data_IF_795775120627
#
_entry.id   IF_795775120627
#
_cell.length_a   1.000
_cell.length_b   1.000
_cell.length_c   1.000
_cell.angle_alpha   90.00
_cell.angle_beta   90.00
_cell.angle_gamma   90.00
#
_symmetry.space_group_name_H-M   'P 1'
#
loop_
_entity.id
_entity.type
_entity.pdbx_description
1 polymer ?
#
# COMPACT_ATOMS: atom_id res chain seq x y z
N UNK A 1 60.83 26.15 27.71
CA UNK A 1 59.75 27.31 27.44
C UNK A 1 58.69 27.12 28.05
N UNK A 2 58.59 27.99 28.84
CA UNK A 2 56.42 27.92 29.14
C UNK A 2 55.40 27.21 28.47
N UNK A 3 54.68 26.28 29.29
CA UNK A 3 53.86 27.11 30.62
C UNK A 3 52.39 27.50 29.51
N UNK A 4 51.45 27.31 29.74
CA UNK A 4 50.45 26.13 31.21
C UNK A 4 49.26 26.36 30.05
N UNK A 5 48.10 25.93 30.63
CA UNK A 5 47.74 25.24 31.85
C UNK A 5 46.35 24.36 32.30
N UNK A 6 46.06 23.43 32.73
CA UNK A 6 45.04 22.85 33.03
C UNK A 6 44.18 23.88 33.70
N UNK A 7 42.32 23.11 33.57
CA UNK A 7 41.76 23.64 34.80
C UNK A 7 40.09 22.70 34.23
N UNK A 8 39.69 21.18 35.05
CA UNK A 8 38.79 21.19 36.11
C UNK A 8 38.12 21.65 37.12
N UNK A 9 37.42 21.25 37.65
CA UNK A 9 35.81 21.31 37.20
C UNK A 9 35.33 21.86 38.74
N UNK A 10 33.89 21.92 38.43
CA UNK A 10 33.15 22.28 39.59
C UNK A 10 31.47 21.57 39.55
N UNK A 11 31.52 21.18 40.60
CA UNK A 11 30.01 20.42 41.26
C UNK A 11 29.20 21.64 41.71
N UNK A 12 27.50 20.89 41.37
CA UNK A 12 26.86 20.64 42.61
C UNK A 12 25.63 20.08 42.57
N UNK A 13 25.26 18.78 43.52
CA UNK A 13 24.34 18.69 43.66
C UNK A 13 22.76 18.89 45.13
N UNK A 14 21.99 18.54 45.16
CA UNK A 14 21.13 19.08 46.25
C UNK A 14 19.94 19.40 45.55
N UNK A 15 18.72 18.97 46.33
CA UNK A 15 18.89 18.11 47.40
C UNK A 15 17.16 17.47 47.97
N UNK A 16 16.73 16.30 47.73
CA UNK A 16 15.49 15.94 48.52
C UNK A 16 15.08 17.08 49.81
N UNK A 17 13.73 17.50 49.73
CA UNK A 17 13.00 17.57 51.51
C UNK A 17 11.38 17.27 50.92
N UNK A 18 11.15 16.28 51.86
CA UNK A 18 9.47 16.19 52.47
C UNK A 18 9.17 17.20 52.89
N UNK A 19 7.62 17.22 52.94
CA UNK A 19 6.98 17.29 54.20
C UNK A 19 5.37 17.73 54.32
N UNK A 20 4.93 17.11 54.87
CA UNK A 20 3.04 17.61 54.85
C UNK A 20 2.84 19.07 55.43
N UNK A 21 1.24 19.24 55.28
CA UNK A 21 0.13 19.83 55.93
C UNK A 21 -1.00 19.15 55.38
N UNK A 22 -2.08 18.78 55.94
CA UNK A 22 -3.61 19.23 55.89
C UNK A 22 -4.07 19.66 56.52
N UNK A 23 -4.82 20.84 56.34
CA UNK A 23 -6.06 21.09 57.14
C UNK A 23 -6.86 21.95 56.14
N UNK A 24 -8.69 21.43 55.97
CA UNK A 24 -9.56 22.29 56.65
C UNK A 24 -9.54 23.55 56.71
N UNK A 25 -10.85 24.30 56.47
CA UNK A 25 -12.50 24.30 56.23
C UNK A 25 -13.18 24.31 55.19
N UNK A 26 -14.61 24.70 55.69
CA UNK A 26 -15.56 25.07 54.81
C UNK A 26 -16.07 26.26 54.68
N UNK A 27 -17.12 26.14 53.24
CA UNK A 27 -17.56 27.57 52.79
C UNK A 27 -18.46 27.48 51.39
N UNK A 28 -19.37 26.72 51.10
CA UNK A 28 -20.40 27.02 50.25
C UNK A 28 -21.25 28.34 50.67
N UNK A 29 -22.25 28.98 49.72
CA UNK A 29 -22.57 28.60 48.41
C UNK A 29 -23.00 29.71 47.55
N UNK A 30 -22.57 29.92 46.52
CA UNK A 30 -23.56 31.42 45.54
C UNK A 30 -23.88 30.70 43.70
N UNK A 31 -24.66 30.68 44.04
CA UNK A 31 -25.59 30.07 42.87
C UNK A 31 -26.01 32.14 41.80
N UNK A 32 -25.20 31.14 40.63
CA UNK A 32 -26.00 31.63 39.44
C UNK A 32 -25.39 31.47 38.39
N UNK A 33 -26.28 30.88 37.67
CA UNK A 33 -26.19 30.80 35.81
C UNK A 33 -25.17 30.10 35.08
N UNK A 34 -25.66 28.97 33.88
CA UNK A 34 -25.62 29.29 32.61
C UNK A 34 -24.48 28.91 31.78
N UNK A 35 -23.65 27.58 32.28
CA UNK A 35 -22.67 27.23 31.53
C UNK A 35 -22.91 25.58 30.79
N UNK A 36 -23.65 25.94 29.82
CA UNK A 36 -23.56 24.41 28.64
C UNK A 36 -22.44 24.17 28.10
N UNK A 37 -22.04 23.15 28.97
CA UNK A 37 -20.87 22.24 28.28
C UNK A 37 -21.30 21.50 27.54
N UNK A 38 -21.64 22.24 26.47
CA UNK A 38 -20.38 22.01 25.08
C UNK A 38 -20.02 20.31 25.37
N UNK A 39 -20.78 19.58 24.92
CA UNK A 39 -20.33 18.07 24.19
C UNK A 39 -19.05 18.27 23.90
N UNK A 40 -17.94 17.93 24.63
CA UNK A 40 -16.62 17.19 23.71
C UNK A 40 -16.92 16.53 22.64
N UNK A 41 -16.76 16.83 21.71
CA UNK A 41 -16.50 16.76 20.26
C UNK A 41 -14.98 16.54 20.78
N UNK A 42 -14.78 15.28 21.00
CA UNK A 42 -13.79 14.56 20.75
C UNK A 42 -13.15 14.71 18.90
N UNK A 43 -13.22 15.41 18.63
CA UNK A 43 -12.35 15.33 17.32
C UNK A 43 -11.67 14.04 17.42
N UNK A 44 -12.38 12.82 17.05
CA UNK A 44 -11.35 11.96 16.66
C UNK A 44 -10.61 12.60 15.29
N UNK A 45 -9.17 12.56 16.24
CA UNK A 45 -8.05 12.70 15.03
C UNK A 45 -8.14 11.45 14.07
N UNK A 46 -8.81 11.23 12.89
CA UNK A 46 -9.55 10.52 11.97
C UNK A 46 -7.79 9.58 11.71
N UNK A 47 -7.73 8.93 12.58
CA UNK A 47 -6.14 8.13 12.72
C UNK A 47 -6.57 7.42 10.70
N UNK A 48 -5.52 8.55 10.02
CA UNK A 48 -5.34 8.06 8.37
C UNK A 48 -4.09 7.57 7.96
N UNK A 49 -4.07 7.08 7.35
CA UNK A 49 -2.80 6.41 6.98
C UNK A 49 -2.48 6.87 5.32
N UNK A 50 -1.26 7.32 5.24
CA UNK A 50 -0.99 7.76 3.85
C UNK A 50 0.04 6.96 3.47
N UNK A 51 -0.16 6.61 1.91
CA UNK A 51 0.95 5.93 1.65
C UNK A 51 0.84 5.52 -0.09
N UNK A 52 1.87 5.27 -0.88
CA UNK A 52 1.89 4.99 -2.28
C UNK A 52 0.91 4.01 -2.85
N UNK A 53 0.34 3.76 -4.01
CA UNK A 53 -0.40 3.00 -4.23
C UNK A 53 0.53 1.92 -4.89
N UNK A 54 0.24 0.94 -5.07
CA UNK A 54 1.67 -0.09 -5.66
C UNK A 54 0.55 -1.04 -6.77
N UNK A 55 -0.58 -1.38 -6.35
CA UNK A 55 -0.97 -2.52 -7.51
C UNK A 55 -2.86 -2.17 -7.17
N UNK A 56 -3.33 -2.39 -8.11
CA UNK A 56 -4.90 -2.16 -7.90
C UNK A 56 -5.44 -3.77 -8.29
N UNK A 57 -6.09 -4.49 -7.83
CA UNK A 57 -6.91 -5.92 -8.21
C UNK A 57 -8.29 -5.81 -8.16
N UNK A 58 -8.93 -5.47 -9.11
CA UNK A 58 -10.48 -6.06 -9.09
C UNK A 58 -10.88 -7.06 -8.90
N UNK A 59 -11.69 -7.97 -8.04
CA UNK A 59 -12.10 -8.96 -7.72
C UNK A 59 -13.68 -9.03 -8.01
N UNK A 60 -14.67 -8.35 -7.62
CA UNK A 60 -16.21 -8.07 -7.99
C UNK A 60 -16.12 -7.12 -8.76
N UNK A 61 -17.42 -6.63 -9.11
CA UNK A 61 -17.86 -5.15 -9.65
C UNK A 61 -18.12 -4.55 -8.32
N UNK A 62 -17.96 -4.77 -6.95
CA UNK A 62 -18.24 -3.86 -5.35
C UNK A 62 -16.89 -4.18 -5.48
N UNK A 63 -15.99 -4.62 -5.47
CA UNK A 63 -14.81 -4.61 -4.40
C UNK A 63 -14.09 -4.64 -5.09
N UNK A 64 -12.62 -3.91 -4.63
CA UNK A 64 -11.41 -3.70 -5.47
C UNK A 64 -10.49 -3.86 -3.85
N UNK A 65 -9.07 -4.59 -4.14
CA UNK A 65 -8.25 -4.78 -3.05
C UNK A 65 -7.15 -3.78 -3.65
N UNK A 66 -6.38 -3.38 -3.19
CA UNK A 66 -5.82 -2.05 -3.03
C UNK A 66 -4.06 -2.07 -2.47
N UNK A 67 -2.74 -3.08 -3.23
CA UNK A 67 -1.83 -2.55 -2.20
C UNK A 67 -1.46 -1.44 -1.87
N UNK A 68 -0.93 -0.65 -0.94
CA UNK A 68 -0.30 0.08 -0.59
C UNK A 68 0.88 0.38 -0.19
N UNK A 69 1.67 1.03 -0.17
CA UNK A 69 3.03 0.94 0.64
C UNK A 69 2.93 2.13 1.99
N UNK A 70 2.82 2.25 2.84
CA UNK A 70 2.97 3.34 3.85
C UNK A 70 3.89 3.88 4.05
N UNK A 71 3.84 5.20 3.86
CA UNK A 71 5.26 6.54 4.38
C UNK A 71 4.86 7.60 5.56
N UNK A 72 5.49 6.74 6.67
CA UNK A 72 5.76 7.36 7.84
C UNK A 72 7.25 7.43 8.15
N UNK A 73 7.21 8.01 9.38
CA UNK A 73 8.84 8.28 10.32
C UNK A 73 9.24 6.53 10.69
N UNK A 74 8.82 5.57 10.21
CA UNK A 74 9.42 3.81 10.47
C UNK A 74 9.55 3.33 9.44
N UNK A 75 10.20 2.23 9.76
CA UNK A 75 10.44 1.19 8.46
C UNK A 75 8.80 0.87 7.47
N UNK A 76 9.33 1.76 6.37
CA UNK A 76 7.60 1.48 5.27
C UNK A 76 7.05 0.28 5.66
N UNK A 77 6.10 0.15 5.63
CA UNK A 77 5.06 -1.11 5.47
C UNK A 77 4.30 -1.23 4.37
N UNK A 78 3.68 -2.27 4.67
CA UNK A 78 2.84 -2.65 3.24
C UNK A 78 1.20 -3.05 3.69
N UNK A 79 0.57 -2.72 3.45
CA UNK A 79 -0.62 -2.47 3.51
C UNK A 79 -1.87 -3.14 2.76
N UNK A 80 -2.81 -3.42 2.83
CA UNK A 80 -3.86 -4.44 1.74
C UNK A 80 -5.33 -3.26 2.26
N UNK A 81 -5.40 -2.04 1.57
CA UNK A 81 -6.33 -1.78 1.37
C UNK A 81 -7.89 -2.44 0.70
N UNK A 82 -9.11 -2.66 1.66
CA UNK A 82 -10.19 -3.29 0.95
C UNK A 82 -10.98 -2.18 0.63
N UNK A 83 -11.28 -1.98 -0.73
CA UNK A 83 -12.66 -0.94 -1.08
C UNK A 83 -13.77 -1.81 -1.26
N UNK A 84 -14.78 -1.61 -0.36
CA UNK A 84 -16.12 -2.38 -0.44
C UNK A 84 -17.41 -1.44 -0.62
N UNK A 85 -18.33 -1.50 -1.53
CA UNK A 85 -19.62 -0.30 -0.81
C UNK A 85 -20.26 -1.03 0.49
N UNK A 86 -19.95 -1.98 0.95
CA UNK A 86 -20.54 -2.09 2.05
C UNK A 86 -20.01 -0.99 3.49
N UNK A 87 -18.47 -0.93 3.38
CA UNK A 87 -17.71 -0.03 4.16
C UNK A 87 -17.23 1.31 3.76
N UNK A 88 -17.76 1.52 2.90
CA UNK A 88 -17.59 2.83 1.96
C UNK A 88 -18.98 3.20 1.09
N UNK A 89 -19.53 4.16 0.98
CA UNK A 89 -20.61 4.86 -0.01
C UNK A 89 -20.13 4.33 -1.21
N UNK A 90 -21.18 3.94 -2.10
CA UNK A 90 -21.06 3.85 -3.45
C UNK A 90 -20.46 4.94 -4.11
N UNK A 91 -21.18 6.37 -3.81
CA UNK A 91 -20.34 7.52 -4.68
C UNK A 91 -18.49 7.53 -4.49
N UNK A 92 -18.27 7.19 -3.07
CA UNK A 92 -16.75 7.50 -2.72
C UNK A 92 -16.45 5.99 -3.53
N UNK A 93 -16.84 4.76 -3.58
CA UNK A 93 -16.11 3.79 -4.18
C UNK A 93 -15.57 3.58 -5.93
N UNK A 94 -16.90 4.58 -6.18
CA UNK A 94 -16.67 5.21 -8.08
C UNK A 94 -16.06 6.15 -7.92
N UNK A 95 -15.60 6.79 -7.13
CA UNK A 95 -14.73 7.79 -7.56
C UNK A 95 -13.37 7.79 -7.34
N UNK A 96 -13.27 6.68 -6.57
CA UNK A 96 -12.50 5.96 -6.06
C UNK A 96 -11.39 5.34 -7.01
N UNK A 97 -12.29 4.76 -7.64
CA UNK A 97 -12.43 3.34 -8.64
C UNK A 97 -11.80 4.25 -9.95
N UNK A 98 -12.85 5.28 -10.35
CA UNK A 98 -12.60 6.80 -11.33
C UNK A 98 -11.22 6.64 -11.55
N UNK A 99 -10.91 7.08 -10.48
CA UNK A 99 -9.49 8.62 -9.77
C UNK A 99 -8.52 7.91 -9.76
N UNK A 100 -8.49 6.79 -9.01
CA UNK A 100 -6.83 6.68 -7.79
C UNK A 100 -6.11 5.16 -8.91
N UNK A 101 -5.09 5.39 -9.39
CA UNK A 101 -3.83 4.85 -10.20
C UNK A 101 -2.75 4.33 -9.04
N UNK A 102 -2.18 3.10 -9.64
CA UNK A 102 -0.59 2.98 -9.19
C UNK A 102 0.18 3.77 -9.72
N UNK A 103 0.89 4.24 -8.42
CA UNK A 103 1.82 5.46 -8.35
C UNK A 103 0.96 6.60 -7.26
N UNK A 104 -0.31 7.00 -7.31
CA UNK A 104 -0.62 7.81 -6.65
C UNK A 104 -0.63 7.70 -5.60
N UNK A 105 -0.19 8.90 -4.56
CA UNK A 105 -0.59 9.06 -3.29
C UNK A 105 -1.46 9.14 -2.33
N UNK A 106 -2.11 8.83 -1.72
CA UNK A 106 -3.25 8.43 -1.36
C UNK A 106 -3.21 8.14 0.54
N UNK A 107 -4.24 9.04 0.79
CA UNK A 107 -4.84 9.08 2.69
C UNK A 107 -5.52 8.47 2.68
N UNK A 108 -6.28 7.39 3.81
CA UNK A 108 -7.07 6.92 3.83
C UNK A 108 -7.60 6.84 5.22
N UNK A 109 -9.07 6.92 5.78
CA UNK A 109 -9.82 6.34 6.58
C UNK A 109 -10.22 5.13 6.38
N UNK A 110 -10.42 4.52 7.59
CA UNK A 110 -11.22 3.50 8.02
C UNK A 110 -10.36 2.37 8.95
N UNK A 111 -11.24 0.93 8.93
CA UNK A 111 -11.00 -0.16 9.82
C UNK A 111 -9.55 -0.49 9.78
N UNK A 112 -8.94 -0.66 10.61
CA UNK A 112 -7.75 -1.31 10.69
C UNK A 112 -7.83 -2.87 11.34
N UNK A 113 -7.26 -3.84 10.03
CA UNK A 113 -7.83 -5.42 10.77
C UNK A 113 -6.49 -6.16 10.52
N UNK A 114 -5.87 -7.19 11.70
CA UNK A 114 -4.64 -7.78 11.57
C UNK A 114 -4.98 -8.80 9.99
N UNK A 115 -3.70 -8.74 9.12
CA UNK A 115 -3.72 -9.17 7.79
C UNK A 115 -4.43 -10.91 7.77
N UNK A 116 -5.02 -10.93 6.83
CA UNK A 116 -6.15 -12.21 6.51
C UNK A 116 -5.05 -13.62 6.27
N UNK A 117 -4.61 -14.86 6.28
CA UNK A 117 -4.34 -15.54 5.92
C UNK A 117 -3.89 -15.75 4.21
N UNK A 118 -4.17 -14.96 3.57
CA UNK A 118 -3.60 -14.48 2.19
C UNK A 118 -2.90 -13.64 2.20
N UNK A 119 -2.62 -12.51 3.22
CA UNK A 119 -1.81 -11.20 3.11
C UNK A 119 -0.23 -11.40 3.72
N UNK A 120 0.77 -12.38 2.89
CA UNK A 120 1.74 -13.00 3.43
C UNK A 120 3.10 -11.61 3.30
N UNK A 121 2.45 -10.52 2.91
CA UNK A 121 3.30 -9.42 2.50
C UNK A 121 2.81 -8.24 3.62
N UNK A 122 1.73 -7.84 3.51
CA UNK A 122 0.73 -7.13 4.03
C UNK A 122 1.10 -7.08 6.09
N UNK A 123 1.39 -5.85 6.51
CA UNK A 123 1.45 -5.83 7.98
C UNK A 123 -0.56 -5.53 8.23
N UNK A 124 -0.81 -5.16 7.98
CA UNK A 124 -2.46 -4.80 7.86
C UNK A 124 -3.70 -4.55 6.90
N UNK A 125 -4.44 -5.26 7.05
CA UNK A 125 -5.95 -4.80 6.32
C UNK A 125 -6.69 -3.77 6.47
N UNK A 126 -7.08 -2.67 5.67
CA UNK A 126 -7.97 -1.57 6.15
C UNK A 126 -9.00 -1.35 5.23
N UNK A 127 -10.04 -1.47 6.47
CA UNK A 127 -11.62 -1.60 5.44
C UNK A 127 -11.88 -0.06 5.12
N UNK A 128 -11.16 0.34 3.63
CA UNK A 128 -11.93 2.09 3.27
C UNK A 128 -12.68 2.65 3.60
N UNK A 129 -13.15 3.27 4.63
CA UNK A 129 -14.49 4.33 4.41
C UNK A 129 -14.56 5.63 3.45
N UNK A 130 -13.17 6.20 3.76
CA UNK A 130 -13.02 7.89 2.93
C UNK A 130 -11.70 7.87 2.54
N UNK A 131 -11.47 8.64 1.49
CA UNK A 131 -9.95 8.25 1.28
C UNK A 131 -9.68 9.99 0.70
N UNK A 132 -8.59 10.52 0.01
CA UNK A 132 -8.06 11.52 -0.31
C UNK A 132 -6.90 11.14 -1.42
N UNK A 133 -6.71 12.21 -2.21
CA UNK A 133 -5.56 12.06 -3.63
C UNK A 133 -4.57 12.93 -3.19
N UNK A 134 -3.51 12.65 -2.40
CA UNK A 134 -2.74 13.71 -2.31
C UNK A 134 -1.46 14.01 -3.35
N UNK A 135 -1.59 13.02 -3.96
CA UNK A 135 -0.48 13.18 -5.39
C UNK A 135 -0.73 12.69 -6.31
N UNK A 136 -0.64 13.22 -7.28
CA UNK A 136 -1.22 12.56 -8.46
C UNK A 136 0.09 11.67 -9.13
N UNK A 137 0.60 10.19 -9.57
CA UNK A 137 1.50 9.98 -10.19
C UNK A 137 1.45 10.60 -11.79
N UNK A 138 2.45 11.72 -12.15
CA UNK A 138 2.78 12.22 -13.39
C UNK A 138 3.42 11.15 -14.25
N UNK A 139 3.27 10.41 -14.86
CA UNK A 139 3.48 9.51 -15.87
C UNK A 139 4.44 10.48 -17.06
N UNK A 140 4.10 11.23 -17.49
CA UNK A 140 4.78 12.23 -18.70
C UNK A 140 6.48 12.31 -17.97
N UNK A 141 6.83 12.92 -16.58
CA UNK A 141 7.53 13.40 -16.23
C UNK A 141 8.47 11.79 -15.24
N UNK A 142 7.93 11.19 -14.83
CA UNK A 142 8.46 9.96 -13.99
C UNK A 142 8.67 9.10 -14.82
N UNK A 143 7.70 8.72 -15.82
CA UNK A 143 7.34 7.21 -16.52
C UNK A 143 6.25 6.60 -16.02
N UNK A 144 6.23 5.30 -16.77
CA UNK A 144 5.49 4.85 -15.94
C UNK A 144 5.91 3.94 -14.83
N UNK A 145 5.13 4.06 -13.46
CA UNK A 145 5.06 3.88 -12.46
C UNK A 145 5.45 2.12 -11.97
N UNK A 146 6.57 2.12 -11.32
CA UNK A 146 6.93 1.01 -11.01
C UNK A 146 7.36 -0.24 -9.96
N UNK A 147 6.26 -0.81 -9.25
CA UNK A 147 6.03 -1.21 -8.05
C UNK A 147 7.39 -2.40 -7.79
N UNK A 148 8.30 -1.47 -7.09
CA UNK A 148 9.51 -1.70 -6.81
C UNK A 148 9.73 -2.60 -5.67
N UNK A 149 8.62 -2.78 -4.91
CA UNK A 149 8.39 -3.87 -3.74
C UNK A 149 8.79 -5.35 -4.31
N UNK A 150 7.73 -5.43 -5.45
CA UNK A 150 8.20 -7.29 -5.94
C UNK A 150 9.65 -7.51 -6.05
N UNK A 151 10.60 -6.23 -6.24
CA UNK A 151 12.23 -6.69 -6.42
C UNK A 151 12.53 -6.95 -5.17
N UNK A 152 12.40 -6.43 -4.00
CA UNK A 152 12.68 -6.68 -2.63
C UNK A 152 12.89 -8.13 -2.06
N UNK A 153 11.62 -8.42 -2.86
CA UNK A 153 11.61 -10.45 -2.81
C UNK A 153 12.11 -11.16 -4.09
N UNK A 154 12.63 -10.42 -4.70
CA UNK A 154 13.49 -11.26 -6.49
C UNK A 154 15.03 -11.03 -5.87
N UNK A 155 15.97 -11.81 -5.09
CA UNK A 155 17.39 -11.19 -5.38
C UNK A 155 17.84 -10.66 -6.98
N UNK A 156 19.12 -10.41 -6.85
CA UNK A 156 20.00 -9.93 -7.92
C UNK A 156 19.98 -10.97 -9.41
N UNK A 157 19.12 -10.70 -10.04
CA UNK A 157 18.71 -11.53 -11.21
C UNK A 157 19.94 -11.39 -12.31
N UNK A 158 20.92 -12.47 -11.86
CA UNK A 158 21.90 -12.69 -12.70
C UNK A 158 21.66 -13.69 -13.89
N UNK A 159 21.64 -13.58 -14.95
CA UNK A 159 21.06 -14.45 -15.90
C UNK A 159 21.74 -15.76 -16.26
N UNK A 160 21.20 -16.97 -15.81
CA UNK A 160 21.05 -18.13 -15.77
C UNK A 160 19.80 -18.76 -16.94
N UNK A 161 20.21 -18.61 -17.99
CA UNK A 161 19.10 -19.45 -18.88
C UNK A 161 18.82 -20.87 -18.81
N UNK A 162 17.81 -21.38 -17.70
CA UNK A 162 16.99 -22.48 -18.05
C UNK A 162 15.99 -22.21 -19.18
N UNK A 163 16.97 -23.23 -20.50
CA UNK A 163 16.02 -23.13 -21.52
C UNK A 163 14.26 -23.45 -21.48
N UNK A 164 13.64 -22.59 -21.29
CA UNK A 164 12.23 -22.86 -21.31
C UNK A 164 11.93 -22.94 -23.07
N UNK A 165 11.40 -24.30 -23.46
CA UNK A 165 11.06 -24.47 -24.28
C UNK A 165 10.28 -23.36 -25.00
N UNK A 166 10.59 -23.06 -26.56
CA UNK A 166 10.20 -21.50 -27.46
C UNK A 166 8.37 -21.83 -27.46
N UNK A 167 8.15 -22.95 -27.73
CA UNK A 167 6.20 -23.57 -27.55
C UNK A 167 5.33 -23.07 -26.55
N UNK A 168 6.51 -22.59 -25.64
CA UNK A 168 5.99 -22.57 -24.24
C UNK A 168 5.36 -21.42 -24.11
N UNK A 169 3.69 -21.14 -23.96
CA UNK A 169 3.22 -19.70 -23.50
C UNK A 169 4.17 -18.66 -23.03
N UNK A 170 4.19 -17.49 -23.44
CA UNK A 170 4.89 -16.37 -22.72
C UNK A 170 4.19 -15.78 -21.67
N UNK A 171 5.08 -15.73 -20.85
CA UNK A 171 4.69 -15.32 -19.21
C UNK A 171 4.08 -14.26 -19.01
N UNK A 172 2.39 -13.95 -18.69
CA UNK A 172 2.07 -13.01 -18.34
C UNK A 172 2.56 -11.85 -17.64
N UNK A 173 2.82 -12.31 -16.39
CA UNK A 173 3.51 -11.32 -15.77
C UNK A 173 4.67 -10.41 -16.75
N UNK A 174 5.91 -11.88 -17.00
CA UNK A 174 6.43 -10.80 -17.68
C UNK A 174 6.27 -9.85 -18.76
N UNK A 175 5.51 -9.88 -19.38
CA UNK A 175 4.94 -9.66 -21.00
C UNK A 175 4.26 -7.88 -20.54
N UNK A 176 3.57 -7.93 -19.24
CA UNK A 176 2.93 -6.59 -18.90
C UNK A 176 3.65 -6.01 -18.26
N UNK A 177 4.79 -6.52 -17.27
CA UNK A 177 5.78 -5.45 -16.57
C UNK A 177 7.46 -5.55 -16.78
N UNK A 178 7.45 -6.24 -17.41
CA UNK A 178 8.94 -6.60 -18.03
C UNK A 178 9.50 -7.43 -16.97
N UNK A 179 8.98 -8.26 -16.31
CA UNK A 179 9.46 -8.74 -14.76
C UNK A 179 8.58 -9.88 -14.27
N UNK A 180 9.39 -11.01 -13.72
CA UNK A 180 8.23 -11.79 -13.48
C UNK A 180 8.53 -12.71 -11.69
N UNK A 181 7.67 -12.84 -10.97
CA UNK A 181 8.14 -13.12 -8.92
C UNK A 181 8.57 -14.66 -9.66
N UNK A 182 8.56 -15.39 -10.69
CA UNK A 182 9.55 -16.55 -10.64
C UNK A 182 10.67 -17.04 -10.82
N UNK A 183 11.54 -15.26 -11.62
CA UNK A 183 12.46 -15.17 -12.17
C UNK A 183 13.04 -16.24 -13.20
N UNK A 184 14.02 -16.95 -13.10
CA UNK A 184 14.34 -17.86 -13.70
C UNK A 184 13.65 -19.33 -14.00
N UNK A 185 12.99 -19.76 -12.88
CA UNK A 185 12.63 -20.94 -12.39
C UNK A 185 10.97 -20.70 -13.40
N UNK A 186 10.76 -19.78 -13.93
CA UNK A 186 8.98 -19.13 -14.41
C UNK A 186 9.44 -20.36 -15.49
N UNK A 187 8.07 -21.09 -15.59
CA UNK A 187 7.46 -22.39 -16.37
C UNK A 187 6.89 -21.60 -17.74
N UNK A 188 6.72 -20.29 -17.82
CA UNK A 188 6.31 -20.38 -18.91
C UNK A 188 7.76 -18.92 -19.74
N UNK A 189 7.65 -19.12 -21.01
CA UNK A 189 8.55 -18.23 -21.68
C UNK A 189 9.15 -16.55 -20.83
N UNK A 190 10.55 -16.20 -20.98
CA UNK A 190 10.43 -14.73 -21.02
C UNK A 190 10.81 -14.56 -22.18
N UNK A 191 10.29 -13.44 -22.74
CA UNK A 191 11.37 -13.03 -24.00
C UNK A 191 12.07 -12.09 -23.53
N UNK A 192 13.63 -12.09 -23.78
CA UNK A 192 14.67 -11.57 -23.59
C UNK A 192 15.75 -11.49 -24.71
N UNK A 193 14.88 -11.76 -26.08
CA UNK A 193 15.71 -11.97 -27.19
C UNK A 193 14.87 -11.13 -28.48
N UNK A 194 15.40 -9.59 -27.96
CA UNK A 194 15.40 -8.81 -29.31
C UNK A 194 14.01 -8.18 -29.39
N UNK A 195 12.94 -8.68 -29.68
CA UNK A 195 11.66 -8.25 -29.43
C UNK A 195 11.40 -7.30 -28.79
N UNK A 196 10.63 -5.85 -29.14
CA UNK A 196 10.10 -5.20 -27.37
C UNK A 196 9.16 -5.53 -27.00
N UNK A 197 9.08 -5.45 -25.55
CA UNK A 197 7.96 -5.99 -24.85
C UNK A 197 6.41 -6.26 -25.08
N UNK A 198 6.48 -4.74 -26.32
CA UNK A 198 4.80 -4.35 -26.80
C UNK A 198 4.65 -5.09 -27.95
N UNK A 199 5.46 -6.28 -29.00
CA UNK A 199 5.59 -6.65 -30.06
C UNK A 199 4.81 -8.07 -29.10
N UNK A 200 5.53 -8.64 -28.01
CA UNK A 200 5.78 -9.63 -27.64
C UNK A 200 3.98 -9.78 -26.98
N UNK A 201 3.59 -8.63 -26.07
CA UNK A 201 2.21 -8.46 -26.04
C UNK A 201 1.01 -8.76 -26.79
N UNK A 202 1.11 -7.72 -28.28
CA UNK A 202 0.28 -8.28 -28.93
C UNK A 202 0.08 -9.39 -29.20
N UNK A 203 0.95 -10.35 -29.49
CA UNK A 203 0.64 -11.36 -30.02
C UNK A 203 0.48 -12.27 -28.98
N UNK A 204 0.73 -11.98 -27.48
CA UNK A 204 -0.33 -12.62 -26.56
C UNK A 204 -1.64 -12.86 -26.29
N UNK A 205 -1.65 -11.34 -26.47
CA UNK A 205 -3.20 -11.10 -27.17
C UNK A 205 -4.00 -11.99 -28.23
N UNK A 206 -3.22 -11.71 -29.47
CA UNK A 206 -3.64 -12.36 -30.45
C UNK A 206 -3.44 -14.08 -30.20
N UNK A 207 -2.96 -14.56 -29.90
CA UNK A 207 -2.96 -16.15 -29.46
C UNK A 207 -4.04 -16.15 -28.47
N UNK A 208 -4.54 -15.99 -27.19
CA UNK A 208 -5.61 -16.00 -26.31
C UNK A 208 -6.82 -15.61 -26.86
N UNK A 209 -6.63 -14.48 -28.15
CA UNK A 209 -7.96 -14.40 -28.75
C UNK A 209 -8.30 -15.76 -29.84
N UNK A 210 -7.36 -16.45 -30.48
CA UNK A 210 -7.43 -17.66 -31.53
C UNK A 210 -7.78 -18.68 -30.04
N UNK A 211 -7.37 -19.33 -29.12
CA UNK A 211 -7.86 -20.07 -28.45
C UNK A 211 -9.10 -20.07 -27.83
N UNK A 212 -9.36 -18.62 -27.32
CA UNK A 212 -11.17 -18.44 -27.05
C UNK A 212 -11.72 -19.06 -28.08
N UNK A 213 -11.26 -18.58 -29.47
CA UNK A 213 -12.13 -18.65 -30.77
C UNK A 213 -12.43 -20.33 -30.99
N UNK A 214 -11.27 -20.76 -30.69
CA UNK A 214 -10.99 -22.16 -30.90
C UNK A 214 -12.12 -23.17 -30.10
N UNK A 215 -11.47 -22.93 -28.52
CA UNK A 215 -12.76 -23.43 -27.83
C UNK A 215 -14.00 -23.13 -27.89
N UNK A 216 -14.38 -21.81 -28.55
CA UNK A 216 -16.02 -21.39 -28.76
C UNK A 216 -16.26 -22.53 -29.69
N UNK A 217 -15.81 -22.25 -30.97
CA UNK A 217 -16.15 -23.96 -31.95
C UNK A 217 -16.22 -24.82 -31.88
N UNK A 218 -15.15 -25.47 -30.91
CA UNK A 218 -15.18 -26.91 -30.45
C UNK A 218 -16.62 -27.04 -29.14
N UNK A 219 -16.74 -26.05 -28.54
CA UNK A 219 -18.27 -25.99 -27.68
C UNK A 219 -19.25 -26.26 -28.31
N UNK A 220 -19.13 -25.80 -29.78
CA UNK A 220 -20.85 -25.83 -30.65
C UNK A 220 -20.76 -26.62 -31.07
N UNK A 221 -19.97 -27.28 -31.28
CA UNK A 221 -19.61 -28.95 -32.14
C UNK A 221 -19.88 -30.22 -31.17
N UNK A 222 -20.66 -29.87 -29.91
CA UNK A 222 -20.68 -31.04 -28.71
C UNK A 222 -21.83 -31.02 -29.03
N UNK A 223 -22.95 -30.42 -28.81
CA UNK A 223 -24.35 -30.15 -28.77
C UNK A 223 -25.13 -30.11 -30.01
N UNK A 224 -24.59 -30.57 -31.59
CA UNK A 224 -25.25 -31.04 -32.63
C UNK A 224 -25.15 -32.67 -32.91
#
# INVERSE_FOLDING_TARGET
MAHAGTMGPHVQSGACAQEATCEGEDGAPGISSGGEKRSEEEEEESEWITGQVLRRRKMRRNLLLVYMKIEGEGEGGLVLLVMSVETSSSEVFEEFRANVRPGDRIRVTGKVQEPGVDAVACQFEVFCRDFAIEEKWETEKRGCFQDRTAALVSGPSMQEEMSVDQDAPLCKAWINTGQCLKGAACRYRHDTGGETIGKARAMWVAERRRQRLVCSLLSGAEDA
#
